data_IF_504415231239
#
_entry.id   IF_504415231239
#
_cell.length_a   1.000
_cell.length_b   1.000
_cell.length_c   1.000
_cell.angle_alpha   90.00
_cell.angle_beta   90.00
_cell.angle_gamma   90.00
#
_symmetry.space_group_name_H-M   'P 1'
#
loop_
_entity.id
_entity.type
_entity.pdbx_description
1 polymer ?
#
# COMPACT_ATOMS: atom_id res chain seq x y z
N UNK A 1 -19.75 6.17 20.74
CA UNK A 1 -19.86 5.30 19.62
C UNK A 1 -20.69 3.95 20.03
N UNK A 2 -20.89 3.00 19.38
CA UNK A 2 -21.60 1.86 19.45
C UNK A 2 -20.36 1.02 18.75
N UNK A 3 -20.10 0.01 19.13
CA UNK A 3 -19.29 -0.92 18.90
C UNK A 3 -19.53 -1.13 17.15
N UNK A 4 -20.51 -1.38 16.73
CA UNK A 4 -21.14 -1.54 15.11
C UNK A 4 -20.65 -0.55 14.14
N UNK A 5 -20.65 0.51 14.51
CA UNK A 5 -20.49 1.75 14.17
C UNK A 5 -18.66 1.84 13.83
N UNK A 6 -17.78 1.21 14.78
CA UNK A 6 -16.45 1.01 14.63
C UNK A 6 -15.61 0.57 13.91
N UNK A 7 -16.60 -0.86 13.32
CA UNK A 7 -16.18 -1.93 11.68
C UNK A 7 -16.78 -1.38 10.39
N UNK A 8 -17.61 -0.61 10.71
CA UNK A 8 -18.87 -0.29 9.14
C UNK A 8 -17.63 0.44 8.02
N UNK A 9 -17.81 -0.12 7.04
CA UNK A 9 -17.25 0.61 5.82
C UNK A 9 -17.99 1.89 5.39
N UNK A 10 -17.08 3.64 5.21
CA UNK A 10 -18.44 4.44 5.41
C UNK A 10 -18.13 3.82 3.27
N UNK A 11 -19.81 4.67 2.49
CA UNK A 11 -19.50 4.39 0.94
C UNK A 11 -18.54 4.72 0.42
N UNK A 12 -17.90 6.29 1.07
CA UNK A 12 -17.03 7.05 0.67
C UNK A 12 -15.52 6.37 0.36
N UNK A 13 -15.43 5.48 1.72
CA UNK A 13 -14.23 4.49 2.17
C UNK A 13 -14.03 3.85 0.75
N UNK A 14 -15.36 2.69 0.60
CA UNK A 14 -15.35 2.10 -0.31
C UNK A 14 -14.85 2.11 -1.63
N UNK A 15 -15.59 3.55 -1.94
CA UNK A 15 -15.09 4.16 -3.38
C UNK A 15 -13.69 4.62 -3.41
N UNK A 16 -13.19 5.14 -2.59
CA UNK A 16 -12.08 5.60 -2.08
C UNK A 16 -11.06 4.39 -2.47
N UNK A 17 -10.96 3.61 -1.89
CA UNK A 17 -10.57 1.86 -1.86
C UNK A 17 -10.59 1.52 -3.52
N UNK A 18 -11.91 1.28 -4.00
CA UNK A 18 -11.79 0.34 -5.61
C UNK A 18 -11.02 1.77 -6.30
N UNK A 19 -11.49 2.50 -6.34
CA UNK A 19 -11.00 3.78 -7.35
C UNK A 19 -8.88 3.65 -7.31
N UNK A 20 -9.00 3.76 -5.76
CA UNK A 20 -7.12 3.64 -5.69
C UNK A 20 -6.58 2.61 -6.31
N UNK A 21 -7.39 1.41 -5.94
CA UNK A 21 -7.26 -0.04 -6.53
C UNK A 21 -6.72 -0.33 -7.96
N UNK A 22 -7.74 0.56 -8.61
CA UNK A 22 -8.22 0.83 -9.97
C UNK A 22 -6.46 1.12 -10.60
N UNK A 23 -6.38 2.51 -10.30
CA UNK A 23 -5.20 3.57 -10.59
C UNK A 23 -4.36 3.08 -10.62
N UNK A 24 -3.66 2.38 -9.58
CA UNK A 24 -2.71 1.13 -8.80
C UNK A 24 -2.30 0.35 -9.87
N UNK A 25 -3.06 0.16 -10.27
CA UNK A 25 -3.59 -0.83 -10.95
C UNK A 25 -2.94 -1.15 -12.41
N UNK A 26 -3.80 -0.28 -12.80
CA UNK A 26 -3.00 0.44 -14.59
C UNK A 26 -1.99 0.81 -14.70
N UNK A 27 -1.27 2.03 -13.57
CA UNK A 27 -0.01 2.41 -13.17
C UNK A 27 0.95 1.41 -13.34
N UNK A 28 0.73 -0.19 -12.84
CA UNK A 28 1.98 -1.47 -12.71
C UNK A 28 1.67 -2.03 -14.00
N UNK A 29 0.14 -2.19 -14.97
CA UNK A 29 0.02 -3.22 -15.70
C UNK A 29 0.93 -1.89 -17.01
N UNK A 30 0.93 -0.95 -16.83
CA UNK A 30 1.04 0.01 -18.01
C UNK A 30 3.00 -0.37 -18.43
N UNK A 31 3.42 -0.70 -19.56
CA UNK A 31 4.64 -0.60 -19.64
C UNK A 31 5.11 1.02 -19.91
N UNK A 32 6.11 0.87 -20.71
CA UNK A 32 6.57 2.37 -20.79
C UNK A 32 5.40 2.59 -22.43
N UNK A 33 4.63 3.51 -22.66
CA UNK A 33 3.81 4.39 -23.13
C UNK A 33 2.34 3.33 -23.84
N UNK A 34 1.59 3.91 -24.29
CA UNK A 34 0.41 3.08 -24.64
C UNK A 34 0.30 2.26 -25.24
N UNK A 35 -0.43 0.72 -24.89
CA UNK A 35 -0.01 0.03 -25.91
C UNK A 35 -1.55 -0.55 -24.90
N UNK A 36 -2.55 -1.26 -26.07
CA UNK A 36 -3.66 -2.11 -25.50
C UNK A 36 -4.12 -3.41 -26.49
N UNK A 37 -2.60 -4.23 -26.07
CA UNK A 37 -2.83 -5.45 -26.87
C UNK A 37 -3.48 -6.48 -25.78
N UNK A 38 -3.41 -7.90 -26.44
CA UNK A 38 -4.33 -8.73 -25.46
C UNK A 38 -3.63 -8.61 -24.25
N UNK A 39 -2.05 -8.72 -24.50
CA UNK A 39 -1.35 -9.10 -22.98
C UNK A 39 -1.24 -8.06 -21.57
N UNK A 40 -1.50 -6.83 -22.16
CA UNK A 40 -2.01 -5.54 -21.22
C UNK A 40 -3.23 -5.85 -20.63
N UNK A 41 -4.05 -6.55 -20.93
CA UNK A 41 -5.39 -6.64 -20.61
C UNK A 41 -5.18 -7.88 -19.63
N UNK A 42 -4.23 -9.15 -19.86
CA UNK A 42 -4.52 -9.88 -19.40
C UNK A 42 -3.36 -9.22 -17.70
N UNK A 43 -2.45 -8.53 -18.18
CA UNK A 43 -1.65 -7.98 -16.89
C UNK A 43 -2.37 -7.20 -16.25
N UNK A 44 -3.60 -6.52 -16.50
CA UNK A 44 -4.35 -5.44 -16.00
C UNK A 44 -5.11 -6.26 -15.15
N UNK A 45 -5.63 -7.38 -15.46
CA UNK A 45 -6.30 -8.17 -14.54
C UNK A 45 -5.57 -8.53 -13.48
N UNK A 46 -3.84 -9.16 -13.38
CA UNK A 46 -3.47 -9.79 -12.76
C UNK A 46 -3.01 -8.81 -11.54
N UNK A 47 -2.45 -7.80 -11.84
CA UNK A 47 -2.20 -6.37 -11.05
C UNK A 47 -3.60 -6.09 -10.25
N UNK A 48 -5.07 -5.64 -11.05
CA UNK A 48 -6.18 -5.96 -9.86
C UNK A 48 -6.31 -6.71 -9.19
N UNK A 49 -6.14 -7.91 -9.27
CA UNK A 49 -5.99 -9.09 -7.95
C UNK A 49 -4.63 -9.04 -7.36
N UNK A 50 -3.51 -8.94 -7.57
CA UNK A 50 -2.01 -8.52 -6.98
C UNK A 50 -2.25 -7.15 -5.87
N UNK A 51 -2.28 -6.16 -7.12
CA UNK A 51 -2.19 -4.59 -5.95
C UNK A 51 -3.69 -5.06 -5.32
N UNK A 52 -4.92 -5.01 -6.21
CA UNK A 52 -6.40 -5.01 -4.97
C UNK A 52 -6.38 -5.52 -3.44
N UNK A 53 -5.34 -7.09 -3.65
CA UNK A 53 -5.10 -7.75 -2.13
C UNK A 53 -4.24 -7.12 -1.47
N UNK A 54 -2.81 -6.74 -2.28
CA UNK A 54 -1.93 -6.00 -1.55
C UNK A 54 -1.85 -4.61 -1.00
N UNK A 55 -2.56 -3.72 -1.83
CA UNK A 55 -3.05 -2.75 -1.50
C UNK A 55 -4.09 -2.36 -0.39
N UNK A 56 -5.42 -3.16 -0.32
CA UNK A 56 -6.70 -3.07 0.41
C UNK A 56 -6.40 -3.54 1.73
N UNK A 57 -5.60 -5.06 1.67
CA UNK A 57 -4.86 -5.40 2.93
C UNK A 57 -4.17 -4.66 4.12
N UNK A 58 -3.13 -3.76 2.78
CA UNK A 58 -2.50 -3.02 3.74
C UNK A 58 -2.95 -1.82 4.54
N UNK A 59 -4.31 -1.19 4.08
CA UNK A 59 -4.93 0.04 4.31
C UNK A 59 -5.80 -0.80 5.59
N UNK A 60 -6.24 -2.18 5.10
CA UNK A 60 -7.43 -2.53 6.16
C UNK A 60 -6.15 -2.78 7.54
N UNK A 61 -5.38 -3.04 7.22
CA UNK A 61 -4.36 -3.09 8.57
C UNK A 61 -4.20 -1.64 9.29
N UNK A 62 -3.68 -1.03 8.87
CA UNK A 62 -3.82 0.51 9.50
C UNK A 62 -5.18 0.57 9.83
N UNK A 63 -6.24 0.12 9.87
CA UNK A 63 -7.17 0.46 9.99
C UNK A 63 -8.31 -0.51 11.23
N UNK A 64 -7.62 -1.73 11.10
CA UNK A 64 -7.81 -3.07 12.27
C UNK A 64 -6.99 -2.43 13.55
N UNK A 65 -5.64 -1.95 12.91
CA UNK A 65 -4.48 -1.64 14.29
C UNK A 65 -4.71 -0.01 14.97
N UNK A 66 -5.43 0.81 13.98
CA UNK A 66 -5.99 2.12 15.16
C UNK A 66 -6.84 1.81 15.86
N UNK A 67 -8.51 1.29 15.24
CA UNK A 67 -9.42 0.44 16.01
C UNK A 67 -9.00 -0.34 17.60
N UNK A 68 -8.03 -1.23 17.19
CA UNK A 68 -7.51 -2.01 18.38
C UNK A 68 -6.87 -0.88 19.38
N UNK A 69 -6.00 0.49 19.25
CA UNK A 69 -6.55 1.25 20.12
C UNK A 69 -7.20 2.50 20.25
N UNK A 70 -8.39 1.75 20.20
CA UNK A 70 -9.85 2.84 20.21
C UNK A 70 -9.67 4.17 19.41
N UNK A 71 -9.23 4.28 18.07
CA UNK A 71 -8.97 5.37 17.32
C UNK A 71 -10.02 4.96 16.02
N UNK A 72 -10.79 5.81 15.72
CA UNK A 72 -11.59 6.02 14.88
C UNK A 72 -10.61 6.14 13.38
N UNK A 73 -10.57 5.25 11.85
CA UNK A 73 -10.26 5.28 11.49
C UNK A 73 -10.72 5.20 9.91
N UNK A 74 -10.12 5.87 8.90
CA UNK A 74 -11.37 5.73 7.41
C UNK A 74 -10.15 5.83 6.58
N UNK A 75 -10.01 5.51 5.26
CA UNK A 75 -9.05 5.54 4.03
C UNK A 75 -9.86 6.72 3.11
N UNK A 76 -9.00 7.47 2.95
CA UNK A 76 -9.33 8.68 1.90
C UNK A 76 -8.22 8.26 0.83
N UNK A 77 -8.74 8.41 -0.28
CA UNK A 77 -7.60 8.88 -1.49
C UNK A 77 -7.82 10.34 -1.86
N UNK A 78 -6.45 10.45 -2.44
CA UNK A 78 -5.76 11.79 -3.06
C UNK A 78 -5.88 11.36 -4.70
N UNK A 79 -6.58 11.70 -5.22
CA UNK A 79 -7.40 11.63 -6.32
C UNK A 79 -5.97 12.10 -7.36
N UNK A 80 -5.72 13.44 -6.74
CA UNK A 80 -4.62 14.54 -7.74
C UNK A 80 -3.36 13.51 -7.70
N UNK A 81 -2.89 12.86 -6.32
CA UNK A 81 -1.47 12.15 -6.52
C UNK A 81 -1.73 10.82 -7.63
N UNK A 82 -2.65 9.98 -7.27
CA UNK A 82 -3.39 8.90 -8.16
C UNK A 82 -3.66 9.47 -9.92
N UNK A 83 -3.89 10.54 -10.62
CA UNK A 83 -3.60 11.15 -11.27
C UNK A 83 -2.21 12.26 -11.55
N UNK A 84 -1.02 12.18 -10.80
CA UNK A 84 0.08 12.75 -11.20
C UNK A 84 0.83 11.36 -10.99
N UNK A 85 0.67 10.29 -10.23
CA UNK A 85 1.04 9.09 -10.83
C UNK A 85 1.33 8.33 -11.86
N UNK A 86 -0.46 8.24 -12.29
CA UNK A 86 -0.53 8.39 -14.02
C UNK A 86 0.39 9.05 -15.03
N UNK A 87 0.39 10.02 -14.35
CA UNK A 87 1.12 11.05 -15.22
C UNK A 87 2.78 10.72 -15.88
N UNK A 88 3.20 10.90 -14.27
CA UNK A 88 4.70 10.49 -14.37
C UNK A 88 4.92 8.64 -14.74
N UNK A 89 4.30 7.83 -15.00
CA UNK A 89 4.52 6.75 -15.48
C UNK A 89 4.45 6.66 -17.13
N UNK A 90 3.30 7.55 -17.62
CA UNK A 90 2.95 7.65 -18.98
C UNK A 90 4.16 8.67 -19.76
N UNK A 91 4.64 9.67 -18.78
CA UNK A 91 5.98 10.64 -19.17
C UNK A 91 6.97 10.04 -19.40
N UNK A 92 7.31 9.74 -17.93
CA UNK A 92 8.85 9.10 -17.52
C UNK A 92 8.97 7.77 -17.38
N UNK A 93 8.25 7.26 -17.27
CA UNK A 93 7.85 5.36 -17.14
C UNK A 93 8.23 5.50 -15.59
N UNK A 94 8.30 6.30 -14.88
CA UNK A 94 8.58 6.34 -13.45
C UNK A 94 6.95 5.97 -12.69
N UNK A 95 6.96 4.63 -12.02
CA UNK A 95 6.20 4.40 -11.18
C UNK A 95 6.02 5.05 -9.60
N UNK A 96 5.12 6.09 -9.36
CA UNK A 96 5.36 6.95 -8.16
C UNK A 96 3.52 6.77 -7.79
N UNK A 97 3.41 6.47 -6.68
CA UNK A 97 2.08 5.52 -6.05
C UNK A 97 1.74 6.56 -4.78
N UNK A 98 0.79 7.53 -4.67
CA UNK A 98 0.52 8.43 -3.42
C UNK A 98 -0.62 8.08 -3.45
N UNK A 99 -1.35 6.69 -2.82
CA UNK A 99 -2.79 6.60 -3.23
C UNK A 99 -4.01 7.58 -2.19
N UNK A 100 -3.60 8.11 -1.23
CA UNK A 100 -4.11 8.89 -0.39
C UNK A 100 -3.44 8.51 1.32
N UNK A 101 -4.04 8.75 2.01
CA UNK A 101 -4.30 8.02 3.82
C UNK A 101 -4.89 7.64 4.56
N UNK A 102 -4.85 6.80 5.68
CA UNK A 102 -5.96 6.48 6.18
C UNK A 102 -5.78 7.86 7.45
N UNK A 103 -7.30 8.36 7.58
CA UNK A 103 -7.11 9.27 8.74
C UNK A 103 -7.55 8.72 10.05
N UNK A 104 -6.61 9.17 10.99
CA UNK A 104 -6.83 8.69 12.17
C UNK A 104 -7.39 9.73 13.24
N UNK A 105 -8.77 9.39 13.75
CA UNK A 105 -9.14 10.31 14.99
C UNK A 105 -9.16 10.00 16.50
N UNK A 106 -8.49 10.45 17.44
CA UNK A 106 -8.23 9.81 18.49
C UNK A 106 -7.79 11.61 19.30
N UNK A 107 -8.38 11.29 20.56
CA UNK A 107 -7.88 12.35 21.57
C UNK A 107 -6.67 12.80 21.71
N UNK A 108 -6.16 11.31 22.58
CA UNK A 108 -4.60 11.74 21.78
C UNK A 108 -3.96 10.04 21.32
N UNK A 109 -3.32 10.35 20.47
CA UNK A 109 -2.71 8.90 20.03
C UNK A 109 -1.03 9.24 19.92
N UNK A 110 -0.42 8.72 20.79
CA UNK A 110 0.76 8.60 21.23
C UNK A 110 1.82 8.28 20.30
N UNK A 111 2.98 8.65 19.97
CA UNK A 111 4.13 8.54 18.65
C UNK A 111 3.85 6.70 18.33
N UNK A 112 4.14 6.23 19.82
CA UNK A 112 4.00 4.47 19.76
C UNK A 112 2.93 3.88 18.96
N UNK A 113 1.47 4.41 19.79
CA UNK A 113 0.44 4.16 18.26
C UNK A 113 0.72 4.30 17.21
N UNK A 114 1.17 5.24 16.83
CA UNK A 114 1.20 6.02 15.01
C UNK A 114 1.53 5.35 14.83
N UNK A 115 2.94 5.33 15.00
CA UNK A 115 4.33 4.01 15.01
C UNK A 115 3.79 2.45 14.93
N UNK A 116 2.83 1.80 15.49
CA UNK A 116 2.59 0.59 15.11
C UNK A 116 1.22 0.57 13.84
N UNK A 117 0.62 1.58 14.26
CA UNK A 117 -0.47 1.79 12.99
C UNK A 117 0.54 1.87 11.68
N UNK A 118 1.11 2.66 11.41
CA UNK A 118 1.96 3.06 10.38
C UNK A 118 2.73 1.41 9.45
N UNK A 119 3.20 0.55 10.80
CA UNK A 119 4.03 -0.64 10.87
C UNK A 119 3.32 -1.47 10.47
N UNK A 120 1.78 -1.32 10.67
CA UNK A 120 0.91 -2.52 9.94
C UNK A 120 0.97 -2.75 8.42
N UNK A 121 0.69 -1.86 8.07
CA UNK A 121 0.49 -1.76 6.08
C UNK A 121 1.77 -2.61 5.67
N UNK A 122 2.89 -1.91 5.69
CA UNK A 122 4.16 -2.69 5.99
C UNK A 122 4.23 -4.14 6.04
N UNK A 123 4.34 -4.48 7.07
CA UNK A 123 4.11 -5.99 7.69
C UNK A 123 2.97 -6.77 6.57
N UNK A 124 1.96 -6.05 6.53
CA UNK A 124 0.61 -6.77 5.61
C UNK A 124 1.33 -7.10 4.28
N UNK A 125 1.78 -6.65 3.71
CA UNK A 125 2.83 -6.42 2.07
C UNK A 125 3.71 -7.41 2.36
N UNK A 126 4.61 -7.67 3.52
CA UNK A 126 6.34 -8.16 3.76
C UNK A 126 5.37 -9.58 3.52
N UNK A 127 4.13 -10.14 4.39
CA UNK A 127 3.31 -11.42 4.65
C UNK A 127 2.83 -11.87 3.52
N UNK A 128 2.11 -10.53 2.86
CA UNK A 128 1.64 -11.07 1.31
C UNK A 128 2.87 -11.78 0.26
N UNK A 129 3.64 -10.95 0.22
CA UNK A 129 4.95 -11.41 -0.57
C UNK A 129 5.55 -12.90 -0.38
N UNK A 130 5.24 -12.86 1.16
CA UNK A 130 5.80 -14.34 0.88
C UNK A 130 5.01 -15.46 0.95
N UNK A 131 3.94 -15.16 1.12
CA UNK A 131 2.20 -15.90 0.79
C UNK A 131 2.14 -16.13 -1.11
N UNK A 132 2.49 -14.97 -1.35
CA UNK A 132 2.65 -15.32 -3.34
C UNK A 132 3.91 -16.34 -3.32
N UNK A 133 5.06 -15.62 -2.58
CA UNK A 133 6.30 -16.86 -3.42
C UNK A 133 6.06 -18.38 -3.12
N UNK A 134 5.30 -18.85 -1.97
CA UNK A 134 4.89 -20.11 -1.76
C UNK A 134 3.67 -20.67 -2.48
N UNK A 135 3.02 -19.31 -3.07
CA UNK A 135 1.88 -20.21 -3.94
C UNK A 135 2.36 -20.81 -5.44
N UNK A 136 3.30 -20.37 -5.92
CA UNK A 136 3.52 -20.69 -7.00
C UNK A 136 2.56 -20.98 -8.03
N UNK A 137 1.89 -20.15 -8.48
CA UNK A 137 0.88 -19.46 -9.25
C UNK A 137 2.08 -19.03 -10.40
N UNK A 138 2.13 -19.68 -12.09
CA UNK A 138 3.07 -18.79 -12.73
C UNK A 138 2.58 -17.47 -13.63
N UNK A 139 3.34 -16.43 -13.25
CA UNK A 139 2.96 -14.77 -13.23
C UNK A 139 2.46 -14.44 -12.22
N UNK A 140 1.74 -15.01 -11.43
CA UNK A 140 0.61 -14.47 -10.48
C UNK A 140 1.57 -14.25 -9.11
N UNK A 141 2.39 -15.49 -8.87
CA UNK A 141 3.12 -15.45 -7.71
C UNK A 141 4.32 -14.54 -7.75
N UNK A 142 5.04 -14.14 -9.07
CA UNK A 142 6.47 -13.54 -9.51
C UNK A 142 5.47 -11.42 -9.30
N UNK A 143 4.99 -11.63 -9.72
CA UNK A 143 4.23 -10.03 -9.69
C UNK A 143 3.55 -10.43 -8.39
N UNK A 144 2.63 -10.81 -7.63
CA UNK A 144 2.15 -10.99 -6.47
C UNK A 144 2.88 -10.21 -5.32
N UNK A 145 4.35 -11.41 -5.41
CA UNK A 145 5.78 -11.16 -4.70
C UNK A 145 6.29 -9.68 -4.88
N UNK A 146 6.50 -8.88 -5.89
CA UNK A 146 7.15 -7.98 -6.35
C UNK A 146 6.24 -6.85 -6.27
N UNK A 147 4.93 -6.78 -6.45
CA UNK A 147 4.15 -5.64 -5.94
C UNK A 147 4.03 -5.40 -4.38
N UNK A 148 3.76 -6.50 -3.58
CA UNK A 148 3.91 -6.19 -2.27
C UNK A 148 5.05 -6.18 -1.77
N UNK A 149 6.42 -6.32 -1.79
CA UNK A 149 7.60 -6.00 -1.70
C UNK A 149 7.97 -4.44 -2.13
N UNK A 150 7.27 -4.10 -2.73
CA UNK A 150 7.35 -2.72 -3.54
C UNK A 150 6.71 -1.92 -3.07
N UNK A 151 5.12 -2.28 -2.78
CA UNK A 151 4.52 -1.66 -2.08
C UNK A 151 5.07 -1.19 -0.77
N UNK A 152 5.48 -2.21 0.25
CA UNK A 152 6.12 -2.36 1.60
C UNK A 152 7.24 -1.10 1.50
N UNK A 153 8.35 -1.40 0.34
CA UNK A 153 9.17 -0.54 0.27
C UNK A 153 9.25 0.98 0.03
N UNK A 154 8.04 1.38 -0.86
CA UNK A 154 8.11 2.39 -0.85
C UNK A 154 7.22 3.14 0.41
N UNK A 155 6.52 2.58 0.76
CA UNK A 155 5.81 2.95 2.85
C UNK A 155 6.89 2.82 3.45
N UNK A 156 7.96 2.53 3.77
CA UNK A 156 9.00 2.55 4.83
C UNK A 156 9.90 3.87 4.30
N UNK A 157 9.77 4.25 3.52
CA UNK A 157 10.29 5.49 2.84
C UNK A 157 10.51 6.83 4.22
N UNK A 158 11.54 7.36 4.89
CA UNK A 158 11.29 8.06 5.84
C UNK A 158 10.96 9.19 5.94
N UNK A 159 9.90 9.66 5.00
CA UNK A 159 9.15 11.07 4.37
C UNK A 159 7.85 11.06 4.57
N UNK A 160 7.33 12.39 4.72
CA UNK A 160 6.38 12.04 4.67
C UNK A 160 5.43 12.20 2.98
N UNK A 161 4.34 11.60 2.93
CA UNK A 161 3.63 11.09 3.70
C UNK A 161 3.52 9.59 4.09
N UNK A 162 5.07 8.77 3.43
CA UNK A 162 4.91 7.64 3.92
C UNK A 162 4.83 6.93 5.30
N UNK A 163 4.73 5.94 5.60
CA UNK A 163 4.58 4.79 6.89
C UNK A 163 5.86 5.00 7.39
N UNK A 164 6.62 4.92 6.68
CA UNK A 164 7.85 4.81 7.26
C UNK A 164 8.67 6.35 8.20
N UNK A 165 7.96 7.16 7.46
CA UNK A 165 7.93 8.15 8.46
C UNK A 165 7.54 8.61 9.93
N UNK A 166 6.29 7.96 9.92
CA UNK A 166 5.55 7.87 11.57
C UNK A 166 6.25 6.55 12.45
N UNK A 167 7.06 5.52 12.04
CA UNK A 167 7.97 4.59 12.58
C UNK A 167 8.93 5.27 12.84
N UNK A 168 9.77 5.88 12.09
CA UNK A 168 10.77 6.45 11.94
C UNK A 168 11.30 7.14 13.51
N UNK A 169 10.08 7.96 13.61
CA UNK A 169 9.42 8.99 14.76
C UNK A 169 9.55 8.31 16.14
N UNK A 170 8.46 7.29 15.75
CA UNK A 170 8.25 6.45 17.15
C UNK A 170 9.71 5.71 17.45
N UNK A 171 10.77 4.91 16.27
CA UNK A 171 11.37 3.72 16.55
C UNK A 171 12.05 3.89 15.41
N UNK A 172 13.33 4.23 15.52
CA UNK A 172 14.37 4.63 14.41
C UNK A 172 15.34 2.87 13.97
N UNK A 173 14.96 1.54 15.18
CA UNK A 173 15.34 0.26 14.92
C UNK A 173 14.16 -0.36 14.40
N UNK A 174 13.16 -0.03 14.74
CA UNK A 174 12.21 -0.83 14.34
C UNK A 174 11.78 -0.40 12.87
N UNK A 175 12.04 0.53 12.40
CA UNK A 175 12.13 1.28 11.23
C UNK A 175 13.36 0.51 10.60
N UNK A 176 14.73 0.53 11.00
CA UNK A 176 15.62 -0.02 9.95
C UNK A 176 15.98 -1.78 9.87
N UNK A 177 14.86 -2.31 10.73
CA UNK A 177 15.01 -3.52 10.70
C UNK A 177 14.27 -3.92 9.92
N UNK A 178 13.15 -3.26 9.50
CA UNK A 178 12.04 -3.70 8.46
C UNK A 178 12.88 -2.79 7.40
N UNK A 179 13.12 -1.52 7.58
CA UNK A 179 13.09 -0.47 5.71
C UNK A 179 14.58 -1.23 4.92
N UNK A 180 15.22 -1.26 5.96
CA UNK A 180 16.73 -1.70 5.34
C UNK A 180 16.54 -3.46 4.28
N UNK A 181 16.28 -3.75 4.52
CA UNK A 181 15.73 -5.68 4.01
C UNK A 181 15.51 -5.38 2.43
N UNK A 182 13.91 -4.04 2.72
CA UNK A 182 12.93 -3.73 1.88
C UNK A 182 14.20 -3.05 0.58
N UNK A 183 15.08 -2.09 1.14
CA UNK A 183 15.89 -1.42 0.03
C UNK A 183 16.65 -1.90 -0.54
N UNK A 184 17.39 -3.01 0.42
CA UNK A 184 18.37 -3.30 -0.60
C UNK A 184 17.41 -4.47 -1.08
N UNK A 185 16.89 -5.04 -1.43
CA UNK A 185 15.81 -5.84 -2.27
C UNK A 185 15.36 -4.89 -3.66
N UNK A 186 14.90 -3.54 -3.06
CA UNK A 186 14.60 -3.12 -4.42
C UNK A 186 16.11 -2.11 -5.14
N UNK A 187 16.88 -2.61 -4.93
CA UNK A 187 18.16 -2.38 -5.21
C UNK A 187 18.67 -2.88 -5.70
N UNK A 188 18.29 -4.24 -6.06
CA UNK A 188 18.29 -6.00 -6.15
C UNK A 188 20.11 -6.51 -5.39
N UNK A 189 20.03 -6.00 -4.29
CA UNK A 189 21.35 -6.79 -3.79
C UNK A 189 21.38 -7.76 -3.13
N UNK A 190 19.74 -8.36 -2.81
CA UNK A 190 19.78 -10.02 -3.04
C UNK A 190 18.15 -10.33 -3.56
#
# INVERSE_FOLDING_TARGET
>A
MSMDNLFRFSKKELIDLVVSTFAIAIIFAWPRGFSFDLWFFILLIIYLFTVGTGFILHELAHRTVARHFGAWSEFRAWYEGLALGLILKIILGFTFIAPGAVYIYKDYLTTEENGIIALAGPLTNIALAFLFLILNIPIISDIGYYVNLFLAAFNMLPIPPFDGSKVIHWNILVWAIVAIPLFLWAFGLF
#
